data_IF_943251757752
#
_entry.id   IF_943251757752
#
_cell.length_a   1.000
_cell.length_b   1.000
_cell.length_c   1.000
_cell.angle_alpha   90.00
_cell.angle_beta   90.00
_cell.angle_gamma   90.00
#
_symmetry.space_group_name_H-M   'P 1'
#
loop_
_entity.id
_entity.type
_entity.pdbx_description
1 polymer ?
#
# COMPACT_ATOMS: atom_id res chain seq x y z
N UNK A 1 -22.90 7.14 -0.72
CA UNK A 1 -22.64 6.55 -2.02
C UNK A 1 -21.72 5.47 -1.64
N UNK A 2 -21.79 4.02 -1.38
CA UNK A 2 -21.02 3.16 -0.75
C UNK A 2 -19.87 2.71 -1.66
N UNK A 3 -18.65 3.25 -1.24
CA UNK A 3 -17.57 2.83 -1.84
C UNK A 3 -17.22 1.07 -2.06
N UNK A 4 -17.18 0.96 -3.58
CA UNK A 4 -17.00 -0.64 -3.84
C UNK A 4 -16.01 -0.89 -3.02
N UNK A 5 -15.99 -1.83 -2.04
CA UNK A 5 -14.90 -2.83 -0.92
C UNK A 5 -14.10 -3.74 -2.06
N UNK A 6 -14.58 -3.75 -3.10
CA UNK A 6 -13.75 -4.25 -4.01
C UNK A 6 -12.79 -4.04 -4.38
N UNK A 7 -12.65 -2.61 -4.85
CA UNK A 7 -11.43 -1.88 -5.17
C UNK A 7 -10.03 -2.00 -4.10
N UNK A 8 -10.35 -1.81 -2.77
CA UNK A 8 -9.73 -1.81 -1.80
C UNK A 8 -8.79 -3.56 -1.93
N UNK A 9 -9.11 -4.03 -1.93
CA UNK A 9 -9.43 -5.79 -2.22
C UNK A 9 -8.08 -6.42 -2.95
N UNK A 10 -8.29 -5.59 -3.91
CA UNK A 10 -7.00 -5.58 -5.08
C UNK A 10 -5.57 -5.37 -4.34
N UNK A 11 -5.43 -4.03 -3.76
CA UNK A 11 -4.45 -3.12 -3.03
C UNK A 11 -3.91 -4.03 -2.17
N UNK A 12 -5.16 -4.41 -0.98
CA UNK A 12 -4.66 -4.80 0.18
C UNK A 12 -4.29 -6.62 -0.49
N UNK A 13 -4.72 -7.25 -1.36
CA UNK A 13 -4.20 -8.57 -1.94
C UNK A 13 -2.69 -8.69 -2.44
N UNK A 14 -2.42 -7.34 -3.11
CA UNK A 14 -1.09 -7.17 -4.06
C UNK A 14 -0.23 -6.78 -2.55
N UNK A 15 -0.71 -5.83 -1.40
CA UNK A 15 0.48 -5.52 -0.62
C UNK A 15 0.95 -7.28 0.77
N UNK A 16 0.01 -7.93 0.78
CA UNK A 16 -0.15 -9.19 1.55
C UNK A 16 0.59 -10.65 0.53
N UNK A 17 0.52 -10.10 -1.28
CA UNK A 17 1.55 -11.27 -1.75
C UNK A 17 2.95 -10.48 -1.64
N UNK A 18 2.99 -9.10 -1.61
CA UNK A 18 4.51 -8.77 -1.28
C UNK A 18 5.06 -8.83 -0.09
N UNK A 19 4.21 -8.85 1.22
CA UNK A 19 4.99 -9.07 2.32
C UNK A 19 4.99 -10.99 3.01
N UNK A 20 4.06 -11.90 2.15
CA UNK A 20 4.11 -13.15 2.05
C UNK A 20 5.77 -13.48 1.20
N UNK A 21 5.82 -13.18 0.28
CA UNK A 21 7.04 -13.19 -0.48
C UNK A 21 8.23 -12.62 0.16
N UNK A 22 8.49 -11.85 0.93
CA UNK A 22 9.20 -11.05 1.56
C UNK A 22 9.43 -12.15 3.03
N UNK A 23 8.67 -12.61 3.13
CA UNK A 23 8.94 -13.45 4.76
C UNK A 23 9.55 -14.70 4.17
N UNK A 24 8.85 -15.28 2.86
CA UNK A 24 9.44 -16.55 2.31
C UNK A 24 10.62 -16.10 2.04
N UNK A 25 11.00 -15.10 1.28
CA UNK A 25 12.54 -15.06 0.67
C UNK A 25 13.47 -15.29 2.08
N UNK A 26 12.60 -14.50 2.90
CA UNK A 26 13.61 -14.43 5.08
C UNK A 26 13.65 -15.61 5.70
N UNK A 27 12.87 -16.95 4.96
CA UNK A 27 13.19 -18.06 5.83
C UNK A 27 14.11 -18.60 4.80
N UNK A 28 14.00 -18.78 3.68
CA UNK A 28 14.99 -19.31 2.87
C UNK A 28 16.39 -18.59 2.84
N UNK A 29 16.55 -17.05 2.66
CA UNK A 29 17.78 -16.92 3.37
C UNK A 29 18.68 -17.51 4.52
N UNK A 30 17.64 -18.07 5.41
CA UNK A 30 18.37 -18.32 6.71
C UNK A 30 18.97 -19.85 6.77
N UNK A 31 18.49 -20.46 5.44
CA UNK A 31 18.72 -22.23 5.37
C UNK A 31 19.64 -21.87 4.03
N UNK A 32 20.10 -20.46 3.30
CA UNK A 32 20.98 -20.29 2.26
C UNK A 32 21.62 -19.06 2.68
N UNK A 33 22.91 -19.21 1.90
CA UNK A 33 24.03 -18.36 2.09
C UNK A 33 23.87 -16.90 0.74
N UNK A 34 22.43 -16.67 0.44
CA UNK A 34 21.59 -16.45 -0.89
C UNK A 34 21.45 -14.44 -0.03
N UNK A 35 21.62 -13.93 -0.76
CA UNK A 35 21.27 -12.43 -0.62
C UNK A 35 19.67 -12.08 -1.29
N UNK A 36 18.87 -13.18 -1.19
CA UNK A 36 17.62 -13.20 -1.61
C UNK A 36 16.92 -12.25 -0.61
N UNK A 37 17.05 -12.32 0.47
CA UNK A 37 15.87 -11.37 1.33
C UNK A 37 16.14 -10.03 1.05
N UNK A 38 17.28 -9.62 0.56
CA UNK A 38 18.07 -8.24 0.49
C UNK A 38 17.31 -7.49 -0.72
N UNK A 39 17.22 -8.74 -2.01
CA UNK A 39 16.76 -8.19 -3.29
C UNK A 39 14.94 -8.34 -2.97
N UNK A 40 14.35 -9.36 -1.82
CA UNK A 40 12.80 -8.79 -1.69
C UNK A 40 12.39 -7.67 -1.23
N UNK A 41 13.54 -7.21 -0.67
CA UNK A 41 13.08 -5.72 0.11
C UNK A 41 12.82 -4.42 -1.03
N UNK A 42 13.14 -4.69 -1.81
CA UNK A 42 13.32 -3.98 -3.04
C UNK A 42 11.78 -4.43 -4.02
N UNK A 43 11.20 -5.23 -3.61
CA UNK A 43 10.11 -6.33 -4.57
C UNK A 43 8.74 -5.60 -3.35
N UNK A 44 9.43 -5.60 -2.16
CA UNK A 44 8.20 -5.15 -1.09
C UNK A 44 7.63 -3.81 -1.32
N UNK A 45 9.15 -2.69 -1.63
CA UNK A 45 8.97 -1.45 -1.79
C UNK A 45 8.09 -1.13 -3.04
N UNK A 46 8.78 -1.87 -4.05
CA UNK A 46 7.70 -1.55 -5.17
C UNK A 46 6.28 -1.61 -5.08
N UNK A 47 6.20 -2.39 -4.54
CA UNK A 47 4.43 -2.85 -4.70
C UNK A 47 3.76 -2.44 -3.00
N UNK A 48 4.82 -1.70 -2.28
CA UNK A 48 3.90 -0.67 -1.72
C UNK A 48 3.34 0.51 -2.31
N UNK A 49 4.44 1.15 -2.73
CA UNK A 49 4.33 2.15 -3.84
C UNK A 49 3.06 2.19 -4.73
N UNK A 50 3.10 0.95 -5.53
CA UNK A 50 2.10 0.77 -6.61
C UNK A 50 0.87 1.04 -5.87
N UNK A 51 0.93 0.31 -4.36
CA UNK A 51 -0.29 0.29 -3.79
C UNK A 51 -0.96 1.98 -3.42
N UNK A 52 0.16 2.51 -3.01
CA UNK A 52 -0.32 4.26 -3.08
C UNK A 52 -0.47 4.40 -3.49
N UNK A 53 0.12 4.13 -5.08
CA UNK A 53 -0.62 4.90 -6.35
C UNK A 53 -2.02 5.00 -6.84
N UNK A 54 -2.32 3.29 -6.63
CA UNK A 54 -3.36 3.20 -6.65
C UNK A 54 -4.83 3.53 -5.51
N UNK A 55 -4.27 3.45 -4.33
CA UNK A 55 -4.89 4.43 -3.23
C UNK A 55 -4.97 5.95 -3.46
N UNK A 56 -4.15 6.81 -4.17
CA UNK A 56 -4.32 7.89 -3.92
C UNK A 56 -5.30 8.17 -5.39
N UNK A 57 -5.33 7.13 -6.69
CA UNK A 57 -6.04 6.96 -7.91
C UNK A 57 -7.55 7.22 -7.72
N UNK A 58 -8.05 6.20 -6.66
CA UNK A 58 -9.14 6.20 -5.42
C UNK A 58 -9.84 7.62 -5.16
N UNK A 59 -9.16 7.65 -4.31
CA UNK A 59 -9.10 9.25 -3.41
C UNK A 59 -9.84 10.72 -4.63
N UNK A 60 -8.60 10.55 -5.35
CA UNK A 60 -8.85 11.46 -6.39
C UNK A 60 -10.19 10.94 -7.43
N UNK A 61 -10.68 10.23 -7.58
CA UNK A 61 -11.72 9.60 -8.55
C UNK A 61 -13.21 10.12 -8.04
N UNK A 62 -12.98 9.72 -6.19
CA UNK A 62 -13.92 10.64 -5.40
C UNK A 62 -14.05 11.65 -5.28
N UNK A 63 -12.93 12.60 -4.89
CA UNK A 63 -12.93 13.97 -5.30
C UNK A 63 -13.75 14.14 -6.93
N UNK A 64 -13.27 13.93 -7.67
CA UNK A 64 -13.97 14.22 -8.76
C UNK A 64 -14.91 14.51 -8.98
N UNK A 65 -15.94 13.19 -8.42
CA UNK A 65 -17.06 12.59 -8.33
C UNK A 65 -18.13 13.58 -7.20
N UNK A 66 -17.18 13.97 -6.48
CA UNK A 66 -18.22 14.82 -5.49
C UNK A 66 -18.25 16.02 -6.23
N UNK A 67 -17.30 16.71 -6.74
CA UNK A 67 -16.93 18.05 -7.57
C UNK A 67 -17.71 17.83 -8.49
N UNK A 68 -18.46 16.81 -8.84
CA UNK A 68 -19.39 17.01 -10.50
C UNK A 68 -20.70 16.60 -9.50
N UNK A 69 -20.97 16.25 -8.47
CA UNK A 69 -22.33 16.49 -7.65
C UNK A 69 -23.05 17.86 -7.75
N UNK A 70 -24.19 17.35 -7.52
CA UNK A 70 -25.01 18.68 -7.73
C UNK A 70 -25.41 19.81 -6.50
N UNK A 71 -24.18 18.77 -4.90
CA UNK A 71 -24.19 19.39 -4.02
C UNK A 71 -23.87 20.77 -3.51
N UNK A 72 -24.14 21.50 -2.76
CA UNK A 72 -23.33 22.69 -2.11
C UNK A 72 -22.08 22.69 -1.77
N UNK A 73 -21.52 23.16 -2.08
CA UNK A 73 -19.62 23.63 -1.62
C UNK A 73 -19.43 22.91 -0.43
N UNK A 74 -20.42 23.32 0.81
CA UNK A 74 -19.92 23.53 2.04
C UNK A 74 -20.36 22.13 2.37
N UNK A 75 -21.16 21.28 2.05
CA UNK A 75 -22.09 19.65 1.94
C UNK A 75 -20.72 19.08 1.40
N UNK A 76 -19.98 19.31 -0.32
CA UNK A 76 -19.22 18.71 -0.50
C UNK A 76 -17.80 18.89 0.04
N UNK A 77 -17.25 19.67 0.88
CA UNK A 77 -16.14 19.85 1.65
C UNK A 77 -16.37 19.10 3.00
N UNK A 78 -17.41 18.60 3.63
CA UNK A 78 -17.86 17.97 4.62
C UNK A 78 -17.98 15.83 4.30
N UNK A 79 -18.27 15.97 3.10
CA UNK A 79 -18.19 14.50 2.50
C UNK A 79 -16.80 14.01 2.20
N UNK A 80 -15.98 15.29 1.71
CA UNK A 80 -14.75 15.21 1.44
C UNK A 80 -13.76 14.94 2.69
N UNK A 81 -14.19 15.35 3.78
CA UNK A 81 -13.39 15.37 4.96
C UNK A 81 -14.06 14.05 5.71
N UNK A 82 -14.95 13.30 5.48
CA UNK A 82 -15.51 12.16 5.99
C UNK A 82 -14.49 11.02 5.83
N UNK A 83 -13.49 11.04 6.10
CA UNK A 83 -12.16 10.28 5.46
C UNK A 83 -13.14 8.46 5.62
N UNK A 84 -12.35 7.91 4.62
CA UNK A 84 -12.93 6.39 5.03
C UNK A 84 -11.54 5.09 5.77
N UNK A 85 -11.94 5.12 7.18
CA UNK A 85 -10.79 4.48 8.27
C UNK A 85 -9.78 3.11 7.72
N UNK A 86 -10.59 2.82 6.49
CA UNK A 86 -9.81 1.49 5.56
C UNK A 86 -9.05 2.24 4.76
N UNK A 87 -9.35 3.13 3.99
CA UNK A 87 -8.66 3.88 2.95
C UNK A 87 -6.97 4.20 3.70
N UNK A 88 -7.17 4.99 5.12
CA UNK A 88 -6.17 5.50 5.67
C UNK A 88 -5.36 4.38 6.22
N UNK A 89 -5.81 3.35 6.91
CA UNK A 89 -5.47 1.93 7.59
C UNK A 89 -4.34 1.32 6.44
N UNK A 90 -4.84 1.74 5.19
CA UNK A 90 -4.30 0.62 4.25
C UNK A 90 -3.12 1.41 3.51
N UNK A 91 -3.26 2.79 3.64
CA UNK A 91 -2.23 4.26 3.02
C UNK A 91 -1.18 4.12 4.25
N UNK A 92 -1.29 3.69 5.43
CA UNK A 92 -0.12 4.61 6.48
C UNK A 92 0.36 2.87 6.41
N UNK A 93 0.00 1.72 6.27
CA UNK A 93 0.41 0.36 6.30
C UNK A 93 1.08 0.29 5.05
N UNK A 94 0.89 0.62 3.67
CA UNK A 94 1.62 0.49 2.82
C UNK A 94 2.85 1.47 2.70
N UNK A 95 2.86 2.37 3.74
CA UNK A 95 3.83 3.78 3.66
C UNK A 95 4.65 2.71 4.45
N UNK A 96 4.45 2.41 5.61
CA UNK A 96 5.34 1.69 6.26
C UNK A 96 5.65 0.34 5.91
N UNK A 97 5.22 -0.70 5.00
CA UNK A 97 6.30 -1.36 4.23
C UNK A 97 6.71 -0.95 3.37
N UNK A 98 6.92 -0.25 3.18
CA UNK A 98 7.79 0.84 1.70
C UNK A 98 9.17 0.70 2.59
N UNK A 99 8.63 1.62 4.08
CA UNK A 99 9.89 1.95 4.49
C UNK A 99 10.49 0.82 4.87
N UNK A 100 10.28 0.00 5.67
CA UNK A 100 10.81 -0.97 6.05
C UNK A 100 11.52 -2.06 4.50
N UNK A 101 10.61 -2.21 3.76
CA UNK A 101 11.37 -2.42 2.01
C UNK A 101 12.35 -2.14 1.94
N UNK A 102 12.65 -1.17 2.07
CA UNK A 102 14.10 -0.14 1.38
C UNK A 102 14.93 -0.23 2.70
N UNK A 103 14.52 -0.87 3.95
CA UNK A 103 15.73 -0.87 4.72
C UNK A 103 16.15 -2.22 4.39
N UNK A 104 15.32 -3.29 4.52
CA UNK A 104 15.63 -4.56 4.02
C UNK A 104 16.73 -5.01 2.94
N UNK A 105 16.11 -3.89 2.04
CA UNK A 105 16.85 -3.52 0.61
C UNK A 105 18.30 -3.01 0.50
N UNK A 106 18.60 -1.71 1.78
CA UNK A 106 19.28 -1.24 2.07
C UNK A 106 21.07 -2.07 2.86
N UNK A 107 20.38 -3.21 3.88
CA UNK A 107 20.86 -3.71 4.81
C UNK A 107 20.66 -4.66 4.59
N UNK A 108 19.37 -5.63 4.04
CA UNK A 108 19.38 -7.34 4.20
C UNK A 108 20.24 -8.19 3.95
N UNK A 109 21.66 -7.59 3.60
CA UNK A 109 22.99 -8.38 3.70
C UNK A 109 23.93 -8.62 4.46
N UNK A 110 23.49 -7.45 5.44
CA UNK A 110 23.89 -7.65 6.80
C UNK A 110 23.45 -8.79 7.71
N UNK A 111 22.07 -8.88 7.75
CA UNK A 111 21.75 -9.80 7.84
C UNK A 111 22.11 -11.58 7.91
N UNK A 112 22.32 -11.61 7.03
CA UNK A 112 22.53 -12.96 6.28
C UNK A 112 23.63 -13.07 5.22
#
# INVERSE_FOLDING_TARGET
MTVNNKTYLISISLLLIGIIFCTVSAVISLNSNGNWFARSGSILTFISVVVQFQLASIKKKEAEKIMQSDLDIHEKLKTIKDDNSLHKTVFIVSGLTSLLGTLIWGYGDLLF
#
